data_IF_733188298587
#
_entry.id   IF_733188298587
#
_cell.length_a   1.000
_cell.length_b   1.000
_cell.length_c   1.000
_cell.angle_alpha   90.00
_cell.angle_beta   90.00
_cell.angle_gamma   90.00
#
_symmetry.space_group_name_H-M   'P 1'
#
loop_
_entity.id
_entity.type
_entity.pdbx_description
1 polymer ?
#
# COMPACT_ATOMS: atom_id res chain seq x y z
N UNK A 1 19.92 13.09 -0.54
CA UNK A 1 19.63 13.75 0.48
C UNK A 1 18.06 12.42 0.87
N UNK A 2 17.58 11.44 2.23
CA UNK A 2 16.92 10.40 2.15
C UNK A 2 15.53 10.80 1.72
N UNK A 3 14.70 10.50 1.26
CA UNK A 3 13.21 10.54 0.80
C UNK A 3 12.33 9.59 2.38
N UNK A 4 12.66 8.88 2.52
CA UNK A 4 12.22 8.28 3.62
C UNK A 4 12.96 8.92 5.03
N UNK A 5 12.04 9.30 6.22
CA UNK A 5 12.35 9.71 7.38
C UNK A 5 11.87 8.18 8.36
N UNK A 6 13.16 7.54 8.32
CA UNK A 6 12.83 6.25 8.82
C UNK A 6 12.72 6.00 10.39
N UNK A 7 13.56 7.33 10.88
CA UNK A 7 13.37 7.73 12.78
C UNK A 7 12.13 8.09 12.96
N UNK A 8 11.02 8.99 12.09
CA UNK A 8 9.46 9.17 12.25
C UNK A 8 9.13 8.02 12.39
N UNK A 9 9.48 6.96 11.26
CA UNK A 9 8.52 6.01 11.25
C UNK A 9 8.72 5.05 12.60
N UNK A 10 9.85 4.75 13.28
CA UNK A 10 10.32 4.09 14.10
C UNK A 10 9.85 4.27 15.61
N UNK A 11 9.69 5.78 15.51
CA UNK A 11 9.17 6.63 16.76
C UNK A 11 7.62 6.55 16.93
N UNK A 12 6.95 5.84 15.58
CA UNK A 12 5.42 5.63 15.88
C UNK A 12 5.01 4.55 16.53
N UNK A 13 4.24 4.78 18.14
CA UNK A 13 4.11 3.75 18.67
C UNK A 13 2.71 2.86 17.91
N UNK A 14 3.36 1.54 18.69
CA UNK A 14 2.39 0.16 18.36
C UNK A 14 1.08 0.15 19.06
N UNK A 15 0.25 0.06 18.34
CA UNK A 15 -1.15 0.27 18.87
C UNK A 15 -1.86 -1.36 18.50
N UNK A 16 -1.91 -1.83 19.66
CA UNK A 16 -2.57 -4.00 19.98
C UNK A 16 -3.87 -3.93 19.96
N UNK A 17 -4.90 -2.92 19.91
CA UNK A 17 -6.28 -3.24 19.58
C UNK A 17 -6.90 -2.67 18.38
N UNK A 18 -7.36 -3.42 17.46
CA UNK A 18 -8.56 -4.80 17.76
C UNK A 18 -6.68 -5.90 17.55
N UNK A 19 -6.12 -5.13 16.82
CA UNK A 19 -4.70 -6.35 16.78
C UNK A 19 -3.69 -5.18 16.35
N UNK A 20 -2.19 -5.35 16.23
CA UNK A 20 -1.26 -5.18 15.97
C UNK A 20 -0.88 -3.92 14.83
N UNK A 21 -1.15 -2.35 15.14
CA UNK A 21 -0.99 -1.81 14.12
C UNK A 21 -0.31 -0.49 14.13
N UNK A 22 0.40 0.05 13.74
CA UNK A 22 1.07 1.22 13.62
C UNK A 22 -0.16 2.82 12.53
N UNK A 23 -0.43 3.96 12.80
CA UNK A 23 -0.35 5.09 12.14
C UNK A 23 0.12 5.63 12.03
N UNK A 24 0.59 7.16 11.31
CA UNK A 24 1.20 8.57 11.29
C UNK A 24 1.65 8.94 9.90
N UNK A 25 2.05 10.01 10.26
CA UNK A 25 2.39 11.28 9.00
C UNK A 25 3.81 11.56 9.30
N UNK A 26 4.53 11.93 7.81
CA UNK A 26 5.66 12.69 8.22
C UNK A 26 6.70 11.24 7.81
N UNK A 27 6.53 10.39 7.05
CA UNK A 27 6.70 9.16 6.47
C UNK A 27 8.04 9.92 5.97
N UNK A 28 7.95 10.33 5.05
CA UNK A 28 8.67 11.31 3.88
C UNK A 28 9.02 12.84 4.00
N UNK A 29 10.04 12.77 3.71
CA UNK A 29 10.69 14.45 3.73
C UNK A 29 10.05 15.35 2.83
N UNK A 30 10.02 16.61 3.03
CA UNK A 30 9.10 17.03 2.50
C UNK A 30 9.93 17.98 1.71
N UNK A 31 11.18 18.21 1.32
CA UNK A 31 11.75 18.44 0.09
C UNK A 31 11.72 17.17 -0.91
N UNK A 32 11.48 16.12 -0.50
CA UNK A 32 11.03 15.14 -2.23
C UNK A 32 9.91 14.98 -2.39
N UNK A 33 8.87 15.54 -1.85
CA UNK A 33 7.23 15.77 -2.22
C UNK A 33 6.76 15.98 -3.25
N UNK A 34 7.51 17.20 -4.44
CA UNK A 34 7.18 17.24 -5.49
C UNK A 34 7.89 16.55 -6.30
N UNK A 35 9.20 16.09 -6.62
CA UNK A 35 9.73 15.37 -7.34
C UNK A 35 8.86 13.70 -6.80
N UNK A 36 8.66 13.70 -5.77
CA UNK A 36 7.78 12.36 -5.89
C UNK A 36 6.55 11.90 -6.64
N UNK A 37 5.74 13.16 -6.70
CA UNK A 37 4.46 13.23 -7.30
C UNK A 37 4.86 13.48 -8.71
N UNK A 38 5.88 14.22 -9.28
CA UNK A 38 6.10 14.18 -10.94
C UNK A 38 6.80 13.10 -11.67
N UNK A 39 7.49 12.21 -10.32
CA UNK A 39 8.16 11.04 -10.96
C UNK A 39 6.89 10.01 -10.48
N UNK A 40 5.87 10.33 -10.03
CA UNK A 40 5.24 8.84 -9.78
C UNK A 40 4.71 7.79 -11.11
N UNK A 41 4.62 6.83 -10.94
CA UNK A 41 4.63 6.05 -12.01
C UNK A 41 2.99 6.11 -12.85
N UNK A 42 2.95 6.66 -14.30
CA UNK A 42 2.11 6.64 -14.81
C UNK A 42 0.58 5.32 -14.73
N UNK A 43 0.04 5.17 -13.89
CA UNK A 43 -1.05 3.39 -14.38
C UNK A 43 -2.01 4.25 -14.14
N UNK A 44 -2.83 3.82 -15.72
CA UNK A 44 -3.92 3.74 -15.92
C UNK A 44 -4.99 2.75 -15.72
N UNK A 45 -5.02 1.94 -15.08
CA UNK A 45 -5.59 0.57 -14.72
C UNK A 45 -5.71 1.05 -13.28
N UNK A 46 -7.23 0.10 -12.70
CA UNK A 46 -7.26 0.29 -11.14
C UNK A 46 -6.59 -1.14 -10.97
N UNK A 47 -6.47 -0.76 -9.04
CA UNK A 47 -5.95 -1.89 -8.81
C UNK A 47 -4.51 -2.21 -8.10
N UNK A 48 -3.92 -2.57 -7.53
CA UNK A 48 -2.61 -2.86 -7.18
C UNK A 48 -1.47 -3.25 -8.33
N UNK A 49 -0.66 -3.00 -8.45
CA UNK A 49 0.24 -3.41 -9.97
C UNK A 49 1.79 -3.75 -9.26
N UNK A 50 2.12 -4.84 -9.64
CA UNK A 50 3.57 -5.73 -9.02
C UNK A 50 4.58 -4.20 -9.78
N UNK A 51 5.88 -4.15 -9.04
CA UNK A 51 6.51 -2.93 -9.21
C UNK A 51 7.32 -3.00 -10.54
N UNK A 52 7.70 -4.13 -11.02
CA UNK A 52 7.67 -4.63 -12.20
C UNK A 52 7.06 -4.73 -13.38
N UNK A 53 6.12 -4.48 -13.32
CA UNK A 53 5.29 -3.99 -13.79
C UNK A 53 5.19 -2.75 -14.98
N UNK A 54 5.98 -1.92 -14.07
CA UNK A 54 5.76 -0.29 -14.42
C UNK A 54 7.46 0.31 -14.53
N UNK A 55 7.68 1.25 -15.16
CA UNK A 55 8.95 2.00 -15.33
C UNK A 55 8.82 2.72 -14.41
N UNK A 56 10.00 2.85 -13.64
CA UNK A 56 10.31 3.96 -11.83
C UNK A 56 11.44 4.40 -12.33
N UNK A 57 11.80 6.04 -12.04
CA UNK A 57 12.59 7.06 -11.79
C UNK A 57 12.61 7.86 -11.02
N UNK A 58 13.69 8.78 -11.17
CA UNK A 58 13.85 10.11 -10.48
C UNK A 58 13.69 9.21 -9.11
N UNK A 59 12.90 10.55 -8.19
CA UNK A 59 12.81 10.55 -6.99
C UNK A 59 11.95 8.98 -7.12
N UNK A 60 10.83 8.83 -7.30
CA UNK A 60 10.20 7.48 -7.06
C UNK A 60 10.87 6.18 -6.89
N UNK A 61 12.41 6.25 -8.14
CA UNK A 61 12.98 5.23 -8.13
C UNK A 61 13.97 5.02 -6.82
N UNK A 62 14.41 6.06 -6.33
CA UNK A 62 15.28 6.64 -4.94
C UNK A 62 13.86 5.98 -3.96
N UNK A 63 13.09 6.22 -3.64
CA UNK A 63 11.90 6.13 -2.68
C UNK A 63 11.83 4.30 -2.79
N UNK A 64 11.90 3.80 -4.22
CA UNK A 64 11.80 2.35 -3.78
C UNK A 64 13.10 1.59 -3.53
N UNK A 65 14.48 2.06 -4.10
CA UNK A 65 15.48 1.58 -3.15
C UNK A 65 15.21 1.63 -2.11
N UNK A 66 15.22 2.95 -1.46
CA UNK A 66 15.03 2.79 -0.07
C UNK A 66 14.35 2.13 1.08
N UNK A 67 13.12 1.77 0.58
CA UNK A 67 12.37 0.80 1.20
C UNK A 67 12.49 -0.54 0.87
N UNK A 68 13.41 -0.93 -0.17
CA UNK A 68 13.93 -2.28 -0.14
C UNK A 68 15.56 -2.70 0.55
N UNK A 69 15.66 -1.15 1.47
CA UNK A 69 16.31 -1.22 2.35
C UNK A 69 16.55 -1.93 3.53
N UNK A 70 17.53 -2.37 4.21
CA UNK A 70 17.46 -2.88 5.36
C UNK A 70 16.94 -2.12 6.30
N UNK A 71 16.99 -0.59 6.31
CA UNK A 71 17.14 0.71 7.30
C UNK A 71 15.18 0.87 7.41
N UNK A 72 15.10 1.02 6.09
CA UNK A 72 13.21 0.57 6.16
C UNK A 72 12.75 -0.37 6.50
N UNK A 73 12.99 -1.81 6.41
CA UNK A 73 12.64 -2.69 7.32
C UNK A 73 12.99 -3.01 8.77
N UNK A 74 13.79 -2.00 9.03
CA UNK A 74 13.93 -2.30 10.62
C UNK A 74 12.82 -0.89 11.13
N UNK A 75 13.03 0.16 10.04
CA UNK A 75 12.16 1.08 11.37
C UNK A 75 10.62 0.83 11.13
N UNK A 76 10.13 -0.23 10.03
CA UNK A 76 8.66 -0.73 10.18
C UNK A 76 8.78 -2.13 10.98
N UNK A 77 9.48 -2.70 11.69
CA UNK A 77 9.79 -3.78 12.76
C UNK A 77 9.77 -3.20 14.05
N UNK A 78 10.35 -1.66 14.07
CA UNK A 78 10.60 -1.11 15.26
C UNK A 78 9.13 -0.72 15.88
N UNK A 79 8.23 -0.07 14.84
CA UNK A 79 7.12 0.28 15.05
C UNK A 79 6.36 -0.48 15.16
N UNK A 80 6.16 -1.72 14.89
CA UNK A 80 5.29 -2.72 14.67
C UNK A 80 5.75 -4.15 16.08
N UNK A 81 6.58 -3.71 16.98
CA UNK A 81 7.28 -4.49 17.49
C UNK A 81 7.38 -6.08 16.92
N UNK A 82 7.80 -6.29 16.23
CA UNK A 82 7.94 -7.55 15.12
C UNK A 82 9.68 -7.72 14.65
N UNK A 83 10.38 -8.67 14.41
CA UNK A 83 10.62 -8.76 13.40
C UNK A 83 10.80 -8.61 11.88
N UNK A 84 11.00 -7.82 11.31
CA UNK A 84 10.41 -8.43 9.93
C UNK A 84 12.14 -9.14 8.92
N UNK A 85 12.84 -8.80 9.33
CA UNK A 85 13.93 -9.01 8.51
C UNK A 85 13.95 -10.48 7.89
N UNK A 86 13.49 -11.40 8.59
CA UNK A 86 14.24 -12.80 7.46
C UNK A 86 12.68 -12.83 6.85
N UNK A 87 11.67 -11.81 5.98
CA UNK A 87 10.41 -11.82 5.27
C UNK A 87 10.52 -11.03 4.58
N UNK A 88 10.98 -11.62 3.22
CA UNK A 88 11.09 -11.08 1.43
C UNK A 88 9.97 -9.88 1.48
N UNK A 89 10.20 -8.99 0.47
CA UNK A 89 8.91 -7.87 0.28
C UNK A 89 8.41 -8.21 -1.02
N UNK A 90 6.84 -8.11 -1.19
CA UNK A 90 6.41 -7.76 -1.96
C UNK A 90 6.08 -6.19 -2.12
N UNK A 91 6.40 -5.72 -3.03
CA UNK A 91 5.75 -4.05 -3.61
C UNK A 91 5.09 -4.06 -4.56
N UNK A 92 3.67 -3.54 -4.30
CA UNK A 92 2.63 -3.49 -5.48
C UNK A 92 2.69 -1.78 -5.43
N UNK A 93 2.26 -1.11 -6.27
CA UNK A 93 1.83 0.22 -6.53
C UNK A 93 0.03 0.77 -6.65
N UNK A 94 -0.56 1.38 -6.51
CA UNK A 94 -1.66 1.86 -7.00
C UNK A 94 -1.39 3.38 -6.68
N UNK A 95 -2.38 3.82 -8.57
CA UNK A 95 -2.87 5.19 -8.71
C UNK A 95 -4.35 5.53 -8.91
N UNK A 96 -5.18 4.53 -9.55
CA UNK A 96 -6.69 4.98 -9.68
C UNK A 96 -7.40 3.51 -8.94
N UNK A 97 -8.44 4.38 -7.99
CA UNK A 97 -9.24 3.42 -7.91
C UNK A 97 -10.72 3.47 -8.63
N UNK A 98 -11.36 2.04 -8.21
CA UNK A 98 -13.07 2.23 -8.78
C UNK A 98 -13.56 1.56 -7.75
N UNK A 99 -14.90 1.67 -8.10
CA UNK A 99 -16.26 1.90 -6.64
C UNK A 99 -16.18 0.44 -6.32
N UNK A 100 -15.74 -0.63 -7.23
CA UNK A 100 -15.53 -2.22 -6.46
C UNK A 100 -14.95 -2.41 -5.45
N UNK A 101 -13.85 -1.53 -5.43
CA UNK A 101 -12.76 -1.63 -4.40
C UNK A 101 -13.21 -1.19 -3.24
N UNK A 102 -11.99 -1.30 -1.98
CA UNK A 102 -12.21 -0.50 -0.62
C UNK A 102 -13.01 -1.44 -0.16
N UNK A 103 -13.09 -2.73 -0.13
CA UNK A 103 -13.88 -3.74 0.64
C UNK A 103 -13.24 -4.19 1.79
N UNK A 104 -13.92 -4.28 3.14
CA UNK A 104 -13.49 -4.96 4.58
C UNK A 104 -12.81 -6.41 4.25
N UNK A 105 -11.36 -6.34 4.56
CA UNK A 105 -10.75 -7.72 4.56
C UNK A 105 -9.59 -7.83 5.61
N UNK A 106 -9.52 -9.35 5.54
CA UNK A 106 -7.54 -10.07 6.22
C UNK A 106 -7.33 -9.86 5.28
N UNK A 107 -5.89 -9.47 4.99
CA UNK A 107 -4.39 -10.31 4.38
C UNK A 107 -4.16 -11.32 4.51
N UNK A 108 -4.29 -11.81 3.47
CA UNK A 108 -3.85 -13.41 2.80
C UNK A 108 -2.75 -13.83 3.83
N UNK A 109 -3.14 -15.30 4.27
CA UNK A 109 -2.08 -15.89 5.27
C UNK A 109 -0.31 -15.97 4.76
N UNK A 110 -0.44 -15.55 3.79
CA UNK A 110 0.97 -15.54 3.28
C UNK A 110 1.55 -13.98 3.93
N UNK A 111 0.94 -13.46 4.07
CA UNK A 111 1.50 -11.74 4.47
C UNK A 111 1.75 -12.07 6.08
N UNK A 112 2.90 -11.70 6.51
CA UNK A 112 3.01 -11.51 8.15
C UNK A 112 2.50 -10.26 8.57
N UNK A 113 3.08 -9.00 7.71
CA UNK A 113 2.72 -7.99 7.58
C UNK A 113 2.55 -6.98 6.65
N UNK A 114 1.81 -5.55 6.62
CA UNK A 114 1.49 -4.80 5.18
C UNK A 114 1.65 -3.24 5.63
N UNK A 115 2.77 -2.36 5.29
CA UNK A 115 2.96 -0.98 5.22
C UNK A 115 2.28 -0.74 4.05
N UNK A 116 1.55 0.50 4.34
CA UNK A 116 1.13 1.74 2.86
C UNK A 116 1.55 2.92 3.31
N UNK A 117 2.22 3.40 1.99
CA UNK A 117 2.91 4.79 1.73
C UNK A 117 2.02 5.43 1.14
N UNK A 118 1.24 6.62 1.35
CA UNK A 118 0.24 7.93 0.68
C UNK A 118 1.46 8.37 0.14
N UNK A 119 0.80 9.15 -1.03
CA UNK A 119 1.16 10.15 -1.71
C UNK A 119 -0.05 10.96 -2.60
N UNK A 120 -0.89 11.25 -2.20
CA UNK A 120 -2.13 12.39 -2.53
C UNK A 120 -1.96 13.48 -2.19
N UNK A 121 -1.53 14.49 -2.57
CA UNK A 121 -1.56 15.82 -1.91
C UNK A 121 -2.92 16.15 -1.01
N UNK A 122 -3.97 16.88 -0.98
CA UNK A 122 -4.49 16.63 -0.14
C UNK A 122 -5.78 15.80 -0.21
N UNK A 123 -6.75 15.51 0.68
CA UNK A 123 -7.56 13.99 0.69
C UNK A 123 -8.98 15.08 1.54
N UNK A 124 -9.75 15.30 0.14
CA UNK A 124 -10.96 16.24 0.70
C UNK A 124 -12.23 15.12 0.99
N UNK A 125 -12.02 14.20 0.00
CA UNK A 125 -13.24 12.85 0.37
C UNK A 125 -13.17 12.63 1.88
N UNK A 126 -14.52 12.08 2.25
CA UNK A 126 -14.75 11.56 3.26
C UNK A 126 -14.54 9.88 2.90
N UNK A 127 -14.89 9.34 1.84
CA UNK A 127 -14.57 7.96 1.38
C UNK A 127 -13.15 7.99 0.83
N UNK A 128 -12.57 6.76 0.74
CA UNK A 128 -11.21 5.85 0.45
C UNK A 128 -10.19 6.08 1.55
N UNK A 129 -10.46 6.64 2.79
CA UNK A 129 -9.57 6.80 3.70
C UNK A 129 -9.05 5.37 4.20
N UNK A 130 -8.18 5.07 4.72
CA UNK A 130 -8.20 3.33 5.34
C UNK A 130 -8.70 3.91 6.71
N UNK A 131 -9.33 2.33 7.38
CA UNK A 131 -9.58 2.04 8.43
C UNK A 131 -9.42 0.72 9.04
N UNK A 132 -8.54 0.66 10.01
CA UNK A 132 -8.50 -0.40 11.08
C UNK A 132 -10.16 -0.72 11.95
N UNK A 133 -10.24 -1.73 11.29
CA UNK A 133 -11.78 -1.82 11.84
C UNK A 133 -11.30 -3.19 12.95
N UNK A 134 -13.33 -3.28 13.87
CA UNK A 134 -13.06 -4.26 14.96
C UNK A 134 -14.05 -5.17 14.26
N UNK A 135 -14.67 -5.30 13.47
CA UNK A 135 -15.35 -6.44 12.68
C UNK A 135 -15.32 -5.81 10.92
N UNK A 136 -15.85 -7.55 10.33
CA UNK A 136 -15.35 -7.71 8.66
C UNK A 136 -16.55 -7.11 7.88
N UNK A 137 -18.25 -6.69 8.58
CA UNK A 137 -18.90 -6.18 7.94
C UNK A 137 -19.50 -4.76 8.40
N UNK A 138 -18.49 -3.85 9.17
CA UNK A 138 -19.34 -2.28 9.29
C UNK A 138 -17.83 -1.60 9.17
N UNK A 139 -17.50 -0.57 8.26
CA UNK A 139 -16.81 0.09 8.01
C UNK A 139 -16.84 1.08 9.22
N UNK A 140 -17.90 1.48 9.89
CA UNK A 140 -18.09 2.80 10.81
C UNK A 140 -17.58 2.62 12.47
N UNK A 141 -17.39 0.69 12.18
CA UNK A 141 -16.61 0.20 13.62
C UNK A 141 -15.55 0.10 13.85
N UNK A 142 -14.53 1.16 12.99
CA UNK A 142 -13.31 1.43 12.93
C UNK A 142 -12.73 1.93 14.65
N UNK A 143 -11.41 2.13 14.45
CA UNK A 143 -11.13 2.42 15.81
C UNK A 143 -9.95 3.55 15.18
N UNK A 144 -9.14 3.38 14.25
CA UNK A 144 -8.39 4.51 13.37
C UNK A 144 -8.68 4.74 11.81
N UNK A 145 -8.54 6.11 11.62
CA UNK A 145 -8.67 6.82 10.06
C UNK A 145 -7.62 7.05 9.90
N UNK A 146 -7.02 6.71 8.57
CA UNK A 146 -5.88 7.74 8.12
C UNK A 146 -6.57 7.99 6.50
N UNK A 147 -6.36 9.48 6.40
CA UNK A 147 -6.19 9.84 4.98
C UNK A 147 -5.23 9.64 4.19
N UNK A 148 -5.14 9.36 2.57
CA UNK A 148 -3.89 8.55 1.83
C UNK A 148 -3.56 10.20 1.40
N UNK A 149 -3.09 11.11 2.48
CA UNK A 149 -2.21 12.02 2.35
C UNK A 149 -0.86 11.81 1.92
N UNK A 150 -0.09 12.96 1.70
CA UNK A 150 1.47 12.11 0.97
C UNK A 150 2.22 12.22 2.16
N UNK A 151 2.94 11.61 2.92
CA UNK A 151 3.62 10.79 3.84
C UNK A 151 2.66 10.19 4.79
N UNK A 152 1.65 10.00 4.71
CA UNK A 152 0.83 9.43 5.71
C UNK A 152 1.25 7.71 5.39
N UNK A 153 1.64 6.85 6.91
CA UNK A 153 1.67 5.80 6.56
C UNK A 153 1.33 4.95 7.51
N UNK A 154 0.99 3.75 7.20
CA UNK A 154 0.13 2.99 7.91
C UNK A 154 0.48 1.35 8.16
N UNK A 155 1.13 0.88 9.00
CA UNK A 155 1.64 -0.74 9.12
C UNK A 155 0.54 -1.33 10.24
N UNK A 156 0.26 -2.40 9.92
CA UNK A 156 -0.19 -3.58 10.47
C UNK A 156 0.47 -5.07 10.41
N UNK A 157 0.17 -5.78 11.51
CA UNK A 157 0.66 -6.99 11.00
C UNK A 157 -0.89 -8.35 11.17
N UNK A 158 -0.70 -8.91 10.19
CA UNK A 158 -1.83 -10.04 9.85
C UNK A 158 -2.09 -11.09 10.99
N UNK A 159 -3.36 -11.01 11.14
CA UNK A 159 -4.27 -11.97 12.18
C UNK A 159 -5.52 -12.05 11.26
N UNK A 160 -5.84 -13.39 12.21
CA UNK A 160 -6.84 -13.53 10.91
C UNK A 160 -8.68 -12.92 11.69
N UNK A 161 -8.61 -11.55 12.32
CA UNK A 161 -9.19 -10.70 13.07
C UNK A 161 -8.68 -9.40 12.78
N UNK A 162 -7.29 -9.07 11.79
CA UNK A 162 -6.48 -7.76 11.11
C UNK A 162 -7.83 -7.18 10.17
N UNK A 163 -9.16 -6.96 10.24
CA UNK A 163 -9.83 -6.45 9.59
C UNK A 163 -9.47 -4.72 9.53
N UNK A 164 -10.08 -4.60 7.69
CA UNK A 164 -9.40 -3.30 7.47
C UNK A 164 -9.81 -3.22 6.17
N UNK A 165 -9.75 -1.76 5.80
CA UNK A 165 -10.16 -1.29 4.38
C UNK A 165 -10.13 -0.12 4.25
N UNK A 166 -11.34 0.65 3.21
CA UNK A 166 -11.35 1.75 2.87
C UNK A 166 -12.88 1.32 2.36
N UNK A 167 -13.60 2.50 2.59
CA UNK A 167 -15.26 2.81 1.92
C UNK A 167 -14.77 2.96 0.10
N UNK A 168 -15.23 2.78 -0.51
CA UNK A 168 -15.55 2.91 -2.02
C UNK A 168 -15.23 4.34 -2.52
N UNK A 169 -14.19 4.18 -3.20
CA UNK A 169 -13.68 5.60 -3.55
C UNK A 169 -13.44 5.46 -5.11
N UNK A 170 -13.65 6.24 -6.27
CA UNK A 170 -13.74 6.45 -7.69
C UNK A 170 -12.63 7.63 -8.11
N UNK A 171 -11.15 7.31 -8.20
CA UNK A 171 -10.77 8.39 -8.45
C UNK A 171 -9.10 8.21 -8.64
N UNK A 172 -8.41 8.90 -8.11
CA UNK A 172 -6.67 8.62 -8.05
C UNK A 172 -6.48 8.78 -6.74
N UNK A 173 -5.73 7.76 -6.13
CA UNK A 173 -5.74 7.46 -4.72
C UNK A 173 -4.40 6.89 -4.82
N UNK A 174 -3.32 7.60 -4.39
CA UNK A 174 -1.51 6.76 -4.89
C UNK A 174 -1.39 6.25 -3.22
N UNK A 175 -0.82 4.88 -3.70
CA UNK A 175 -0.32 4.22 -2.82
C UNK A 175 1.08 3.37 -3.19
N UNK A 176 1.43 3.23 -2.35
CA UNK A 176 2.83 1.99 -2.54
C UNK A 176 2.21 1.01 -1.41
N UNK A 177 2.47 0.13 -1.72
CA UNK A 177 2.07 -0.88 -0.49
C UNK A 177 3.11 -2.31 -0.38
N UNK A 178 3.67 -2.04 0.48
CA UNK A 178 4.83 -3.23 1.05
C UNK A 178 4.52 -4.14 1.84
N UNK A 179 4.56 -5.40 1.56
CA UNK A 179 4.23 -6.65 2.54
C UNK A 179 5.03 -7.15 2.41
N UNK A 180 5.79 -7.85 3.90
CA UNK A 180 6.24 -9.16 4.39
C UNK A 180 6.02 -9.69 4.38
N UNK A 181 6.08 -11.11 3.22
CA UNK A 181 5.82 -12.19 2.86
C UNK A 181 6.24 -13.69 3.59
N UNK A 182 5.65 -14.89 3.75
CA UNK A 182 6.26 -15.92 4.05
C UNK A 182 7.51 -16.16 3.68
N UNK A 183 7.52 -16.19 2.15
CA UNK A 183 8.83 -16.69 1.28
C UNK A 183 9.01 -16.07 -0.13
N UNK A 184 9.86 -16.18 -0.71
CA UNK A 184 10.14 -15.98 -1.99
C UNK A 184 9.21 -16.66 -3.07
N UNK A 185 8.95 -17.89 -2.80
CA UNK A 185 7.38 -18.88 -3.33
C UNK A 185 6.06 -18.14 -3.34
N UNK A 186 5.72 -17.54 -2.68
CA UNK A 186 4.72 -16.69 -2.33
C UNK A 186 4.48 -15.61 -2.90
N UNK A 187 5.76 -14.74 -2.89
CA UNK A 187 5.77 -13.59 -3.96
C UNK A 187 5.67 -14.21 -6.32
N UNK A 188 6.40 -15.46 -5.74
CA UNK A 188 6.55 -16.11 -7.35
C UNK A 188 4.68 -16.32 -7.73
N UNK A 189 4.47 -17.01 -6.54
CA UNK A 189 3.10 -17.40 -6.59
C UNK A 189 1.65 -16.20 -7.32
N UNK A 190 1.91 -15.06 -6.27
CA UNK A 190 1.09 -13.74 -6.04
C UNK A 190 1.95 -12.67 -7.87
N UNK A 191 3.25 -13.01 -8.38
CA UNK A 191 3.02 -12.33 -9.43
C UNK A 191 2.49 -13.10 -10.92
N UNK A 192 3.03 -14.56 -10.64
CA UNK A 192 1.65 -15.40 -11.66
C UNK A 192 0.49 -15.02 -11.75
N UNK A 193 -0.50 -15.17 -10.79
CA UNK A 193 -1.30 -14.80 -10.39
C UNK A 193 -2.08 -13.82 -11.11
N UNK A 194 -1.26 -12.14 -11.01
CA UNK A 194 -1.33 -10.98 -11.49
C UNK A 194 -0.79 -10.62 -13.18
N UNK A 195 0.29 -11.49 -13.43
CA UNK A 195 0.22 -11.67 -14.87
C UNK A 195 -0.98 -12.37 -15.80
N UNK A 196 -1.07 -13.06 -15.05
CA UNK A 196 -2.38 -13.76 -15.88
C UNK A 196 -3.37 -13.20 -15.78
N UNK A 197 -4.24 -12.34 -14.47
CA UNK A 197 -5.21 -11.34 -14.64
C UNK A 197 -4.95 -10.55 -15.66
N UNK A 198 -4.09 -9.70 -15.60
CA UNK A 198 -3.60 -8.70 -16.68
C UNK A 198 -3.60 -9.01 -17.77
N UNK A 199 -3.23 -10.39 -18.20
CA UNK A 199 -3.38 -10.96 -20.01
C UNK A 199 -4.73 -11.10 -20.35
N UNK A 200 -5.46 -11.67 -19.16
CA UNK A 200 -7.00 -12.01 -19.38
C UNK A 200 -7.80 -10.61 -19.71
N UNK A 201 -7.45 -9.55 -18.67
CA UNK A 201 -8.11 -8.33 -19.26
C UNK A 201 -7.57 -7.73 -20.71
N UNK A 202 -6.43 -7.70 -21.10
CA UNK A 202 -5.76 -7.16 -22.32
C UNK A 202 -6.60 -8.14 -23.55
N UNK A 203 -6.79 -9.29 -23.24
CA UNK A 203 -7.31 -10.33 -24.23
C UNK A 203 -9.11 -9.85 -24.27
N UNK A 204 -9.38 -9.73 -23.12
CA UNK A 204 -11.05 -9.44 -23.31
C UNK A 204 -11.34 -8.41 -23.36
N UNK A 205 -10.54 -7.31 -23.06
CA UNK A 205 -10.91 -5.89 -23.40
C UNK A 205 -10.48 -5.35 -24.88
N UNK A 206 -10.88 -6.08 -25.53
CA UNK A 206 -11.37 -6.11 -27.39
C UNK A 206 -11.89 -5.66 -27.56
N UNK A 207 -13.43 -4.88 -27.40
CA UNK A 207 -14.35 -4.80 -27.90
C UNK A 207 -14.37 -4.31 -28.97
N UNK A 208 -15.16 -5.08 -30.21
CA UNK A 208 -15.01 -4.71 -31.69
C UNK A 208 -16.11 -3.27 -31.73
N UNK A 209 -15.29 -2.72 -32.61
CA UNK A 209 -16.24 -1.38 -32.68
C UNK A 209 -17.25 -1.38 -33.34
N UNK A 210 -18.34 -0.83 -33.26
CA UNK A 210 -20.01 -0.67 -34.22
C UNK A 210 -19.20 -0.48 -35.65
N UNK A 211 -19.61 -1.06 -36.19
CA UNK A 211 -19.94 -1.11 -37.83
C UNK A 211 -20.52 0.06 -38.04
N UNK A 212 -19.92 1.32 -38.92
CA UNK A 212 -21.26 2.26 -39.09
C UNK A 212 -22.58 2.00 -40.30
#
# INVERSE_FOLDING_TARGET
MSIIDFDAIAALPTQRQPYDFFMGTGALNKESLVALHDDFPDIKQTGFHPLEQMEVKGAFAELIREIESPAFTAAVSKALDTDLSPYPQLITVRKVSAAHEGNIHCDSESKIATSLIYMNDTWHSPDGRFRVLRNDHDFGSYVAEAAPETGAIVGFKRADHSWHGHTPFVGERRVVQIAWVRSQADIDRKKRRHGMSSFFKRILGREPQPAM
#
